data_IF_293333482382
#
_entry.id   IF_293333482382
#
_cell.length_a   1.000
_cell.length_b   1.000
_cell.length_c   1.000
_cell.angle_alpha   90.00
_cell.angle_beta   90.00
_cell.angle_gamma   90.00
#
_symmetry.space_group_name_H-M   'P 1'
#
loop_
_entity.id
_entity.type
_entity.pdbx_description
1 polymer ?
#
# COMPACT_ATOMS: atom_id res chain seq x y z
N UNK A 1 -38.15 1.82 -16.30
CA UNK A 1 -37.69 3.15 -14.83
C UNK A 1 -36.41 1.81 -14.25
N UNK A 2 -36.74 0.58 -13.90
CA UNK A 2 -36.69 -0.80 -12.67
C UNK A 2 -34.63 -0.47 -13.32
N UNK A 3 -34.33 -0.80 -14.47
CA UNK A 3 -33.42 -0.61 -14.88
C UNK A 3 -32.15 0.61 -14.81
N UNK A 4 -33.21 1.41 -14.76
CA UNK A 4 -32.18 2.87 -14.60
C UNK A 4 -32.14 2.86 -12.91
N UNK A 5 -32.67 2.73 -12.45
CA UNK A 5 -32.69 2.74 -10.83
C UNK A 5 -31.10 1.67 -10.67
N UNK A 6 -31.57 0.18 -11.27
CA UNK A 6 -30.24 -0.95 -11.02
C UNK A 6 -29.01 0.09 -11.55
N UNK A 7 -28.87 0.46 -12.70
CA UNK A 7 -28.20 1.47 -13.49
C UNK A 7 -27.40 1.99 -12.58
N UNK A 8 -28.07 3.40 -11.64
CA UNK A 8 -27.92 4.19 -10.78
C UNK A 8 -27.11 3.63 -9.66
N UNK A 9 -27.93 2.86 -8.93
CA UNK A 9 -27.17 2.07 -7.88
C UNK A 9 -25.91 1.17 -8.25
N UNK A 10 -25.47 0.73 -9.06
CA UNK A 10 -24.62 -0.04 -9.66
C UNK A 10 -23.50 0.83 -10.04
N UNK A 11 -23.38 1.96 -10.22
CA UNK A 11 -22.48 2.73 -10.15
C UNK A 11 -21.98 3.76 -9.04
N UNK A 12 -23.38 4.42 -8.12
CA UNK A 12 -22.90 4.75 -6.66
C UNK A 12 -22.13 3.34 -6.43
N UNK A 13 -22.59 2.14 -6.29
CA UNK A 13 -22.01 1.43 -5.36
C UNK A 13 -20.40 1.19 -6.34
N UNK A 14 -19.86 1.12 -7.19
CA UNK A 14 -18.88 1.30 -7.29
C UNK A 14 -17.95 2.59 -7.36
N UNK A 15 -18.55 3.48 -7.39
CA UNK A 15 -17.95 4.85 -6.94
C UNK A 15 -17.35 5.03 -5.22
N UNK A 16 -18.30 4.34 -4.46
CA UNK A 16 -17.95 3.93 -3.16
C UNK A 16 -16.90 2.85 -3.11
N UNK A 17 -16.94 1.87 -3.69
CA UNK A 17 -15.73 0.77 -3.42
C UNK A 17 -14.42 1.44 -3.99
N UNK A 18 -14.42 2.55 -5.09
CA UNK A 18 -13.13 2.87 -5.88
C UNK A 18 -12.81 3.96 -4.72
N UNK A 19 -13.87 5.08 -4.01
CA UNK A 19 -13.27 5.65 -2.68
C UNK A 19 -12.47 4.84 -2.06
N UNK A 20 -13.38 3.92 -1.86
CA UNK A 20 -12.60 2.98 -0.15
C UNK A 20 -11.50 2.53 -0.66
N UNK A 21 -11.32 1.71 -2.00
CA UNK A 21 -9.89 1.24 -2.12
C UNK A 21 -9.02 2.03 -2.39
N UNK A 22 -8.87 2.76 -3.32
CA UNK A 22 -7.52 3.44 -4.42
C UNK A 22 -7.59 5.09 -3.73
N UNK A 23 -8.98 5.69 -2.77
CA UNK A 23 -8.86 7.09 -2.71
C UNK A 23 -8.14 7.06 -1.07
N UNK A 24 -8.74 6.17 -0.11
CA UNK A 24 -9.07 6.26 1.08
C UNK A 24 -7.73 4.88 1.81
N UNK A 25 -7.31 4.05 0.89
CA UNK A 25 -6.49 2.90 1.02
C UNK A 25 -6.87 1.76 1.82
N UNK A 26 -8.14 1.94 1.81
CA UNK A 26 -8.79 0.82 2.71
C UNK A 26 -8.84 1.33 4.69
N UNK A 27 -8.35 2.64 4.45
CA UNK A 27 -8.22 2.79 6.19
C UNK A 27 -9.69 3.15 6.70
N UNK A 28 -10.75 2.58 5.81
CA UNK A 28 -12.06 3.01 6.78
C UNK A 28 -12.94 1.22 6.70
N UNK A 29 -11.75 0.37 6.19
CA UNK A 29 -12.40 -1.38 6.03
C UNK A 29 -11.45 -1.76 7.01
N UNK A 30 -10.52 -1.27 7.92
CA UNK A 30 -9.51 -1.82 9.05
C UNK A 30 -8.04 -1.78 8.51
N UNK A 31 -7.46 -2.43 9.25
CA UNK A 31 -6.01 -2.57 9.24
C UNK A 31 -5.08 -3.53 8.50
N UNK A 32 -6.19 -4.76 8.04
CA UNK A 32 -5.70 -5.92 7.70
C UNK A 32 -6.04 -5.53 6.33
N UNK A 33 -6.86 -5.30 5.81
CA UNK A 33 -7.20 -4.78 4.64
C UNK A 33 -6.20 -3.91 3.65
N UNK A 34 -5.59 -2.93 4.66
CA UNK A 34 -4.53 -1.51 4.28
C UNK A 34 -3.41 -1.81 4.48
N UNK A 35 -3.08 -3.22 4.79
CA UNK A 35 -1.80 -4.32 4.88
C UNK A 35 -1.91 -4.70 3.68
N UNK A 36 -2.75 -5.63 3.36
CA UNK A 36 -3.26 -6.22 2.26
C UNK A 36 -2.84 -5.43 0.96
N UNK A 37 -3.65 -4.11 0.50
CA UNK A 37 -3.56 -3.50 -0.66
C UNK A 37 -1.91 -3.12 0.08
N UNK A 38 -0.91 -2.37 0.56
CA UNK A 38 0.02 -2.49 0.54
C UNK A 38 0.79 -3.73 0.40
N UNK A 39 0.76 -4.77 0.12
CA UNK A 39 0.78 -6.14 -0.49
C UNK A 39 0.99 -6.32 -1.83
N UNK A 40 -0.20 -5.77 -2.20
CA UNK A 40 -0.12 -6.46 -3.79
C UNK A 40 0.40 -4.98 -4.26
N UNK A 41 0.59 -4.13 -3.81
CA UNK A 41 1.45 -2.74 -4.53
C UNK A 41 2.73 -2.76 -4.34
N UNK A 42 3.36 -3.36 -3.20
CA UNK A 42 4.86 -3.57 -2.95
C UNK A 42 5.18 -4.48 -4.08
N UNK A 43 4.65 -5.61 -4.31
CA UNK A 43 5.22 -6.08 -5.31
C UNK A 43 5.75 -5.77 -6.82
N UNK A 44 4.11 -4.77 -7.07
CA UNK A 44 4.85 -3.49 -8.31
C UNK A 44 5.85 -2.24 -8.30
N UNK A 45 6.44 -2.13 -6.92
CA UNK A 45 7.45 -0.87 -6.63
C UNK A 45 8.49 -1.89 -6.76
N UNK A 46 8.66 -3.42 -6.10
CA UNK A 46 9.66 -3.97 -6.08
C UNK A 46 10.24 -4.28 -7.57
N UNK A 47 9.41 -4.69 -8.32
CA UNK A 47 9.75 -5.09 -9.47
C UNK A 47 10.31 -3.62 -10.71
N UNK A 48 9.70 -2.60 -9.94
CA UNK A 48 10.19 -1.58 -10.62
C UNK A 48 11.29 -1.46 -9.97
N UNK A 49 11.97 -1.02 -8.93
CA UNK A 49 13.06 -0.90 -7.87
C UNK A 49 14.12 -2.05 -8.53
N UNK A 50 13.52 -2.99 -9.00
CA UNK A 50 14.74 -4.19 -8.97
C UNK A 50 14.95 -4.48 -8.43
N UNK A 51 14.27 -4.73 -7.03
CA UNK A 51 14.68 -5.05 -5.26
C UNK A 51 15.30 -6.38 -5.35
N UNK A 52 16.37 -6.61 -4.69
CA UNK A 52 17.51 -7.37 -4.78
C UNK A 52 17.66 -7.35 -2.85
N UNK A 53 17.00 -8.51 -1.61
CA UNK A 53 17.18 -8.68 -0.58
C UNK A 53 18.24 -8.42 -0.10
N UNK A 54 19.59 -8.96 -0.91
CA UNK A 54 20.43 -9.41 -0.45
C UNK A 54 21.46 -8.02 -0.39
N UNK A 55 21.06 -7.29 -1.95
CA UNK A 55 22.00 -5.60 -1.98
C UNK A 55 21.27 -4.51 -0.82
N UNK A 56 20.08 -5.09 -0.96
CA UNK A 56 19.33 -3.85 0.57
C UNK A 56 20.04 -4.10 1.81
N UNK A 57 20.16 -5.43 2.07
CA UNK A 57 20.73 -5.58 3.54
C UNK A 57 22.50 -5.34 3.48
N UNK A 58 22.93 -5.37 2.69
CA UNK A 58 24.31 -5.26 2.72
C UNK A 58 24.80 -3.83 2.46
N UNK A 59 24.48 -3.11 1.43
CA UNK A 59 24.61 -1.50 1.46
C UNK A 59 23.61 -0.41 1.99
N UNK A 60 22.48 -0.72 2.65
CA UNK A 60 21.35 0.28 3.53
C UNK A 60 21.18 0.10 4.57
N UNK A 61 20.69 -1.72 4.52
CA UNK A 61 20.57 -1.75 6.33
C UNK A 61 21.45 -1.91 7.59
N UNK A 62 22.56 -3.27 6.89
CA UNK A 62 23.30 -2.69 7.89
C UNK A 62 24.57 -1.72 7.96
N UNK A 63 24.77 -0.99 7.51
CA UNK A 63 25.44 0.46 7.28
C UNK A 63 25.04 1.42 8.35
N UNK A 64 23.36 1.54 8.46
CA UNK A 64 22.79 2.30 8.98
C UNK A 64 22.66 1.73 10.28
N UNK A 65 22.66 0.28 10.51
CA UNK A 65 22.96 0.09 12.10
C UNK A 65 23.47 0.05 12.39
N UNK A 66 24.82 -0.38 12.09
CA UNK A 66 26.34 -0.18 12.41
C UNK A 66 26.33 1.80 12.66
N UNK A 67 25.88 2.45 11.81
CA UNK A 67 25.87 3.49 12.27
C UNK A 67 24.77 4.50 13.73
N UNK A 68 23.96 3.67 13.80
CA UNK A 68 23.15 4.07 14.84
C UNK A 68 23.86 4.11 16.23
N UNK A 69 24.55 3.18 16.54
CA UNK A 69 24.56 3.07 18.42
C UNK A 69 26.05 4.26 17.89
N UNK A 70 26.70 4.74 17.14
CA UNK A 70 27.26 6.19 17.19
C UNK A 70 26.94 7.36 17.35
N UNK A 71 25.75 7.33 16.76
CA UNK A 71 24.90 8.72 16.68
C UNK A 71 23.77 8.42 18.06
N UNK A 72 24.29 9.60 19.10
CA UNK A 72 23.49 10.19 19.71
C UNK A 72 21.47 10.80 19.69
N UNK A 73 21.02 10.02 20.14
CA UNK A 73 19.91 10.37 19.94
C UNK A 73 19.58 11.89 20.52
N UNK A 74 18.73 12.24 19.75
CA UNK A 74 18.50 13.91 20.24
C UNK A 74 17.68 14.55 21.58
#
# INVERSE_FOLDING_TARGET
>A
MTWIVALGAAVGLALVVWWLVFKTEGVYLGRGVVIWLYDVYARRYDNIKQFRPINEDIYLARPILQAIPHVRAP
#
